data_IF_735173005151
#
_entry.id   IF_735173005151
#
_cell.length_a   1.000
_cell.length_b   1.000
_cell.length_c   1.000
_cell.angle_alpha   90.00
_cell.angle_beta   90.00
_cell.angle_gamma   90.00
#
_symmetry.space_group_name_H-M   'P 1'
#
loop_
_entity.id
_entity.type
_entity.pdbx_description
1 polymer ?
#
# COMPACT_ATOMS: atom_id res chain seq x y z
N UNK A 1 -7.35 12.53 -16.60
CA UNK A 1 -6.33 11.74 -15.48
C UNK A 1 -4.86 12.21 -16.12
N UNK A 2 -3.93 12.95 -15.29
CA UNK A 2 -2.72 12.88 -15.35
C UNK A 2 -1.83 11.59 -15.20
N UNK A 3 -0.91 10.73 -16.12
CA UNK A 3 -0.50 9.82 -15.68
C UNK A 3 1.12 10.28 -15.55
N UNK A 4 2.41 9.24 -14.78
CA UNK A 4 3.59 9.61 -14.83
C UNK A 4 3.92 7.81 -14.90
N UNK A 5 5.33 7.79 -14.89
CA UNK A 5 5.90 6.13 -15.23
C UNK A 5 6.52 6.18 -13.51
N UNK A 6 6.56 4.38 -13.04
CA UNK A 6 7.09 4.04 -11.69
C UNK A 6 8.21 4.45 -12.47
N UNK A 7 9.28 5.01 -11.10
CA UNK A 7 10.78 5.39 -11.32
C UNK A 7 11.55 4.27 -11.77
N UNK A 8 12.40 4.52 -12.61
CA UNK A 8 13.77 3.12 -13.27
C UNK A 8 12.81 1.90 -13.79
N UNK A 9 11.03 2.08 -14.26
CA UNK A 9 10.80 0.90 -14.85
C UNK A 9 10.25 2.13 -16.18
N UNK A 10 9.45 0.48 -16.75
CA UNK A 10 8.76 1.73 -18.23
C UNK A 10 7.10 1.13 -18.00
N UNK A 11 6.94 1.14 -16.88
CA UNK A 11 5.39 0.87 -16.43
C UNK A 11 4.86 2.17 -15.79
N UNK A 12 3.90 3.01 -16.82
CA UNK A 12 2.59 4.01 -16.93
C UNK A 12 1.76 4.17 -16.23
N UNK A 13 1.63 4.85 -15.43
CA UNK A 13 0.70 4.86 -14.17
C UNK A 13 -0.36 6.09 -14.29
N UNK A 14 -1.30 5.81 -13.77
CA UNK A 14 -2.21 7.53 -13.47
C UNK A 14 -1.24 7.74 -11.85
N UNK A 15 -1.45 9.08 -12.07
CA UNK A 15 -1.29 9.80 -10.85
C UNK A 15 -2.07 9.45 -9.43
N UNK A 16 -3.55 9.07 -9.97
CA UNK A 16 -4.06 8.29 -8.75
C UNK A 16 -4.40 6.76 -9.02
N UNK A 17 -4.01 6.43 -7.78
CA UNK A 17 -3.93 5.15 -7.41
C UNK A 17 -5.39 4.34 -6.55
N UNK A 18 -5.71 3.67 -7.32
CA UNK A 18 -7.11 2.80 -7.00
C UNK A 18 -6.52 1.98 -5.83
N UNK A 19 -7.18 2.32 -4.18
CA UNK A 19 -6.89 1.53 -2.90
C UNK A 19 -7.81 0.65 -2.84
N UNK A 20 -7.63 -0.80 -2.54
CA UNK A 20 -9.33 -1.46 -1.94
C UNK A 20 -9.27 -2.25 -1.48
N UNK A 21 -8.94 -1.66 -0.33
CA UNK A 21 -8.10 -1.97 1.40
C UNK A 21 -9.98 -2.55 1.95
N UNK A 22 -10.92 -2.16 1.71
CA UNK A 22 -12.06 -2.42 1.52
C UNK A 22 -13.59 -3.38 1.63
N UNK A 23 -12.72 -3.97 0.18
CA UNK A 23 -13.58 -4.86 -0.25
C UNK A 23 -13.29 -6.46 0.14
N UNK A 24 -14.44 -7.17 -0.01
CA UNK A 24 -14.60 -7.94 0.95
C UNK A 24 -14.93 -8.17 2.48
N UNK A 25 -14.94 -6.65 2.82
CA UNK A 25 -15.97 -6.40 4.44
C UNK A 25 -16.58 -5.22 4.64
N UNK A 26 -16.07 -4.22 4.28
CA UNK A 26 -17.33 -2.84 4.41
C UNK A 26 -17.93 -2.95 3.19
N UNK A 27 -17.19 -2.82 1.67
CA UNK A 27 -17.89 -3.18 0.61
C UNK A 27 -18.32 -4.57 0.06
N UNK A 28 -19.32 -4.77 -0.45
CA UNK A 28 -19.31 -5.73 -1.26
C UNK A 28 -18.44 -6.14 -3.02
N UNK A 29 -18.44 -7.38 -3.41
CA UNK A 29 -17.83 -7.82 -4.57
C UNK A 29 -18.18 -6.62 -5.17
N UNK A 30 -19.68 -6.36 -5.58
CA UNK A 30 -20.61 -5.95 -6.07
C UNK A 30 -20.18 -3.85 -6.35
N UNK A 31 -20.01 -3.84 -5.19
CA UNK A 31 -19.19 -2.76 -5.07
C UNK A 31 -18.15 -2.12 -5.41
N UNK A 32 -17.19 -3.44 -4.96
CA UNK A 32 -16.06 -3.26 -5.56
C UNK A 32 -15.59 -3.15 -7.31
N UNK A 33 -16.74 -3.94 -7.88
CA UNK A 33 -17.22 -4.08 -9.35
C UNK A 33 -17.29 -2.57 -9.90
N UNK A 34 -18.02 -2.08 -9.14
CA UNK A 34 -18.80 -0.98 -9.97
C UNK A 34 -17.51 0.11 -9.66
N UNK A 35 -17.04 0.25 -8.06
CA UNK A 35 -15.69 1.45 -7.92
C UNK A 35 -14.24 1.19 -9.12
N UNK A 36 -14.25 0.07 -9.74
CA UNK A 36 -13.22 -0.36 -10.51
C UNK A 36 -13.72 -0.10 -12.12
N UNK A 37 -14.44 -0.03 -12.48
CA UNK A 37 -15.64 0.26 -13.55
C UNK A 37 -15.54 1.54 -13.82
N UNK A 38 -15.93 2.13 -12.92
CA UNK A 38 -16.13 4.06 -12.34
C UNK A 38 -14.71 4.90 -12.54
N UNK A 39 -13.58 4.10 -11.72
CA UNK A 39 -12.45 4.71 -12.04
C UNK A 39 -11.56 4.72 -13.00
N UNK A 40 -11.72 3.49 -13.79
CA UNK A 40 -10.97 2.81 -14.98
C UNK A 40 -12.02 4.20 -16.05
N UNK A 41 -13.13 3.82 -16.34
CA UNK A 41 -13.88 4.98 -17.04
C UNK A 41 -13.11 6.71 -17.04
N UNK A 42 -12.96 6.80 -16.03
CA UNK A 42 -12.00 8.41 -15.79
C UNK A 42 -11.02 8.08 -15.86
N UNK A 43 -10.05 6.96 -16.46
CA UNK A 43 -9.03 6.78 -16.82
C UNK A 43 -7.79 6.61 -15.76
N UNK A 44 -8.13 5.97 -14.38
CA UNK A 44 -7.38 5.09 -13.46
C UNK A 44 -7.18 3.77 -14.31
N UNK A 45 -5.35 3.43 -14.29
CA UNK A 45 -5.10 2.53 -14.56
C UNK A 45 -4.43 1.47 -13.36
N UNK A 46 -3.92 2.25 -12.41
CA UNK A 46 -3.39 1.72 -11.68
C UNK A 46 -4.37 1.24 -10.15
N UNK A 47 -4.12 -0.23 -9.99
CA UNK A 47 -5.03 -0.83 -8.54
C UNK A 47 -3.88 -1.06 -7.65
N UNK A 48 -4.24 -0.55 -6.43
CA UNK A 48 -3.25 -1.15 -5.33
C UNK A 48 -4.12 -2.35 -3.94
N UNK A 49 -3.47 -3.39 -3.74
CA UNK A 49 -3.94 -4.33 -3.10
C UNK A 49 -3.36 -4.98 -2.33
N UNK A 50 -2.78 -6.04 -1.81
CA UNK A 50 -2.68 -6.75 -0.82
C UNK A 50 -2.96 -8.06 -0.16
N UNK A 51 -2.22 -8.95 0.14
CA UNK A 51 -2.50 -10.56 0.56
C UNK A 51 -3.89 -10.37 1.65
N UNK A 52 -3.24 -9.37 2.76
CA UNK A 52 -3.97 -9.29 3.65
C UNK A 52 -5.34 -9.22 3.85
N UNK A 53 -5.83 -8.15 2.32
CA UNK A 53 -7.33 -7.48 2.17
C UNK A 53 -8.13 -8.56 2.40
N UNK A 54 -9.38 -7.57 2.69
CA UNK A 54 -9.47 -6.29 3.42
C UNK A 54 -9.24 -6.29 4.66
N UNK A 55 -9.10 -4.79 5.66
CA UNK A 55 -8.67 -4.47 6.52
C UNK A 55 -9.98 -4.37 7.53
N UNK A 56 -10.09 -4.55 8.97
CA UNK A 56 -9.45 -5.43 9.50
C UNK A 56 -9.44 -6.62 8.79
N UNK A 57 -8.02 -7.47 8.79
CA UNK A 57 -7.81 -8.74 8.69
C UNK A 57 -8.11 -9.82 9.42
N UNK A 58 -8.86 -11.03 9.13
CA UNK A 58 -8.93 -12.19 9.53
C UNK A 58 -8.54 -13.45 8.98
N UNK A 59 -8.42 -14.74 9.36
CA UNK A 59 -8.23 -15.91 8.52
C UNK A 59 -9.45 -16.04 7.71
N UNK A 60 -11.03 -15.64 7.92
CA UNK A 60 -11.94 -16.12 7.05
C UNK A 60 -12.02 -14.91 5.75
N UNK A 61 -11.44 -14.00 5.75
CA UNK A 61 -11.42 -12.73 4.91
C UNK A 61 -10.27 -12.44 3.80
N UNK A 62 -8.85 -12.88 4.81
CA UNK A 62 -7.74 -12.16 4.31
C UNK A 62 -7.61 -12.96 2.32
N UNK A 63 -7.42 -12.59 1.79
CA UNK A 63 -7.18 -12.38 0.79
C UNK A 63 -8.65 -12.47 -0.56
N UNK A 64 -9.69 -12.08 0.21
CA UNK A 64 -10.67 -11.47 -0.48
C UNK A 64 -11.08 -10.15 -1.57
N UNK A 65 -10.15 -9.29 -0.85
CA UNK A 65 -10.14 -8.49 -2.02
C UNK A 65 -9.70 -8.65 -3.37
N UNK A 66 -8.14 -9.07 -3.01
CA UNK A 66 -7.65 -9.51 -4.74
C UNK A 66 -8.41 -10.68 -5.23
N UNK A 67 -9.38 -11.66 -4.41
CA UNK A 67 -10.48 -12.12 -5.19
C UNK A 67 -11.50 -11.57 -6.29
N UNK A 68 -12.45 -10.60 -5.49
CA UNK A 68 -12.54 -9.38 -6.06
C UNK A 68 -12.30 -8.83 -7.36
N UNK A 69 -10.64 -8.42 -7.06
CA UNK A 69 -9.92 -7.57 -8.02
C UNK A 69 -9.64 -9.04 -9.58
N UNK A 70 -9.70 -10.15 -9.07
CA UNK A 70 -9.34 -11.28 -10.01
C UNK A 70 -10.43 -11.68 -10.59
N UNK A 71 -11.88 -11.64 -10.19
CA UNK A 71 -13.03 -11.97 -10.69
C UNK A 71 -13.40 -10.81 -11.95
N UNK A 72 -13.19 -9.40 -11.47
CA UNK A 72 -13.00 -8.52 -12.02
C UNK A 72 -12.33 -8.64 -13.71
N UNK A 73 -11.29 -9.05 -13.46
CA UNK A 73 -10.39 -8.78 -14.45
C UNK A 73 -10.07 -9.69 -15.66
N UNK A 74 -11.00 -11.41 -15.00
CA UNK A 74 -11.09 -12.02 -15.51
C UNK A 74 -12.98 -11.69 -16.64
N UNK A 75 -13.35 -11.16 -16.29
CA UNK A 75 -14.91 -10.49 -16.83
C UNK A 75 -14.32 -9.83 -17.92
N UNK A 76 -13.62 -9.09 -17.35
CA UNK A 76 -13.34 -7.81 -18.28
C UNK A 76 -11.96 -8.12 -19.40
N UNK A 77 -11.01 -9.01 -19.54
CA UNK A 77 -10.21 -9.30 -20.07
C UNK A 77 -9.11 -8.35 -20.97
N UNK A 78 -9.37 -6.99 -19.62
CA UNK A 78 -8.30 -6.03 -19.57
C UNK A 78 -6.85 -5.83 -18.92
N UNK A 79 -6.68 -6.90 -18.38
CA UNK A 79 -5.34 -7.39 -17.24
C UNK A 79 -4.19 -6.45 -18.18
N UNK A 80 -3.79 -6.47 -19.71
CA UNK A 80 -2.28 -5.68 -20.05
C UNK A 80 -2.92 -4.19 -20.37
N UNK A 81 -3.81 -3.55 -19.72
CA UNK A 81 -4.39 -2.36 -19.74
C UNK A 81 -4.06 -1.85 -18.27
N UNK A 82 -3.92 -2.74 -17.23
CA UNK A 82 -4.23 -2.51 -15.83
C UNK A 82 -3.09 -2.55 -15.04
N UNK A 83 -2.38 -1.66 -14.46
CA UNK A 83 -1.29 -1.90 -13.18
C UNK A 83 -1.31 -2.23 -12.15
N UNK A 84 -1.17 -3.60 -11.88
CA UNK A 84 -1.41 -4.05 -10.36
C UNK A 84 -0.49 -4.18 -9.35
N UNK A 85 -0.40 -3.06 -8.43
CA UNK A 85 0.26 -3.32 -7.19
C UNK A 85 -0.38 -4.11 -6.14
N UNK A 86 0.83 -5.17 -5.78
CA UNK A 86 0.33 -5.95 -4.47
C UNK A 86 1.49 -6.17 -3.43
N UNK A 87 1.20 -6.74 -2.33
CA UNK A 87 1.96 -6.93 -0.71
C UNK A 87 2.08 -7.98 -0.62
N UNK A 88 3.09 -8.74 0.00
CA UNK A 88 3.37 -9.65 1.31
C UNK A 88 3.22 -8.81 2.27
N UNK A 89 2.49 -9.61 3.11
CA UNK A 89 2.45 -9.12 4.61
C UNK A 89 3.46 -9.27 5.67
N UNK A 90 3.77 -8.53 5.89
CA UNK A 90 5.22 -9.04 6.88
C UNK A 90 4.64 -9.98 8.42
N UNK A 91 5.68 -10.34 8.87
CA UNK A 91 5.02 -11.27 10.17
C UNK A 91 4.82 -10.26 11.13
N UNK A 92 4.13 -11.31 12.01
CA UNK A 92 3.66 -10.52 13.52
C UNK A 92 2.34 -11.12 13.76
N UNK A 93 1.63 -10.80 15.22
CA UNK A 93 0.51 -11.50 15.61
C UNK A 93 -0.97 -11.14 14.97
N UNK A 94 -0.91 -9.68 14.10
CA UNK A 94 -1.85 -9.29 13.43
C UNK A 94 -2.16 -9.94 12.20
N UNK A 95 -0.71 -10.93 11.81
CA UNK A 95 -0.60 -11.95 10.68
C UNK A 95 -0.20 -13.19 10.62
N UNK A 96 -0.62 -13.56 12.06
CA UNK A 96 -0.09 -15.37 12.43
C UNK A 96 -1.36 -16.05 11.73
N UNK A 97 -2.00 -15.66 11.25
CA UNK A 97 -3.20 -16.59 10.56
C UNK A 97 -2.80 -16.67 8.78
N UNK A 98 -1.78 -15.69 8.58
CA UNK A 98 -1.53 -15.98 7.00
C UNK A 98 0.31 -16.44 7.35
N UNK A 99 0.62 -16.02 7.67
CA UNK A 99 2.35 -16.62 8.30
C UNK A 99 2.93 -15.90 9.72
N UNK A 100 3.68 -17.24 10.00
CA UNK A 100 4.34 -16.59 11.43
C UNK A 100 5.97 -16.48 10.97
N UNK A 101 6.73 -16.82 9.59
CA UNK A 101 7.98 -16.26 9.05
C UNK A 101 7.98 -15.21 8.52
N UNK A 102 9.21 -14.69 8.48
CA UNK A 102 9.51 -13.91 8.13
C UNK A 102 9.38 -13.58 6.05
N UNK A 103 10.02 -12.50 5.43
CA UNK A 103 10.67 -12.68 4.14
C UNK A 103 11.58 -13.70 3.21
N UNK A 104 11.18 -14.84 4.09
CA UNK A 104 12.17 -15.88 2.89
C UNK A 104 11.67 -16.24 1.77
N UNK A 105 12.49 -16.67 1.05
CA UNK A 105 12.55 -17.14 -0.63
C UNK A 105 11.38 -18.00 -0.44
N UNK A 106 10.85 -19.02 0.56
CA UNK A 106 9.88 -19.65 0.60
C UNK A 106 8.45 -18.57 0.44
N UNK A 107 8.70 -17.97 1.86
CA UNK A 107 7.42 -17.64 2.23
C UNK A 107 7.00 -16.10 1.28
N UNK A 108 8.49 -15.45 0.63
CA UNK A 108 7.99 -14.75 -0.72
C UNK A 108 7.14 -15.23 -1.73
N UNK A 109 8.30 -15.98 -2.13
CA UNK A 109 7.18 -17.24 -3.29
C UNK A 109 5.42 -18.23 -3.52
N UNK A 110 5.57 -18.45 -1.89
CA UNK A 110 4.21 -19.32 -1.86
C UNK A 110 3.13 -17.80 -1.37
N UNK A 111 3.77 -16.35 -1.13
CA UNK A 111 2.67 -15.46 -1.37
C UNK A 111 2.40 -15.13 -3.04
N UNK A 112 3.22 -14.66 -3.66
CA UNK A 112 3.50 -14.44 -4.80
C UNK A 112 2.02 -15.49 -5.68
N UNK A 113 2.46 -16.68 -4.92
CA UNK A 113 1.76 -17.98 -5.99
C UNK A 113 -0.15 -17.52 -5.38
N UNK A 114 0.40 -17.90 -4.47
CA UNK A 114 -1.66 -17.26 -3.43
C UNK A 114 -2.05 -16.06 -4.54
N UNK A 115 -0.96 -15.01 -4.27
CA UNK A 115 -1.82 -14.06 -5.10
C UNK A 115 -2.41 -13.56 -6.53
N UNK A 116 -1.68 -14.77 -6.83
CA UNK A 116 -1.89 -14.80 -8.92
C UNK A 116 -2.90 -15.16 -9.08
N UNK A 117 -3.15 -16.57 -8.54
CA UNK A 117 -4.10 -17.48 -7.80
C UNK A 117 -5.71 -16.43 -7.65
N UNK A 118 -5.15 -15.46 -6.40
CA UNK A 118 -6.58 -14.71 -6.30
C UNK A 118 -6.50 -13.43 -7.56
N UNK A 119 -5.59 -12.74 -7.88
CA UNK A 119 -6.14 -12.04 -9.01
C UNK A 119 -6.11 -12.88 -10.30
N UNK A 120 -6.18 -13.99 -10.66
CA UNK A 120 -6.54 -14.66 -11.86
C UNK A 120 -5.23 -14.15 -13.04
N UNK A 121 -4.49 -14.16 -12.65
CA UNK A 121 -3.32 -13.42 -14.22
C UNK A 121 -2.05 -14.28 -13.11
N UNK A 122 -1.53 -14.06 -14.25
CA UNK A 122 -0.04 -14.61 -14.37
C UNK A 122 1.00 -13.58 -14.22
N UNK A 123 1.14 -12.37 -13.52
CA UNK A 123 1.97 -11.32 -12.92
C UNK A 123 1.41 -10.48 -12.58
N UNK A 124 1.99 -9.62 -11.81
CA UNK A 124 1.84 -8.67 -10.65
C UNK A 124 3.26 -7.65 -11.26
N UNK A 125 2.25 -6.44 -11.42
CA UNK A 125 3.13 -5.11 -11.74
C UNK A 125 4.35 -4.54 -11.14
N UNK A 126 3.58 -4.65 -9.65
CA UNK A 126 4.55 -3.65 -8.64
C UNK A 126 4.05 -4.84 -7.46
N UNK A 127 5.36 -5.73 -6.68
CA UNK A 127 5.08 -6.00 -5.74
C UNK A 127 5.64 -5.38 -4.78
N UNK A 128 5.19 -5.51 -3.56
CA UNK A 128 5.82 -4.65 -2.46
C UNK A 128 5.97 -5.48 -0.81
N UNK A 129 6.88 -4.96 -0.50
CA UNK A 129 7.28 -5.39 1.08
C UNK A 129 6.34 -4.44 2.03
N UNK A 130 4.80 -5.28 2.73
CA UNK A 130 4.22 -4.84 3.48
C UNK A 130 4.36 -3.99 4.57
N UNK A 131 5.36 -4.11 5.24
CA UNK A 131 6.16 -3.81 6.39
C UNK A 131 7.14 -4.31 6.56
N UNK A 132 8.60 -3.68 7.19
CA UNK A 132 9.73 -4.00 7.97
C UNK A 132 9.01 -5.17 8.56
N UNK A 133 10.52 -6.43 8.53
CA UNK A 133 10.35 -7.32 9.98
C UNK A 133 10.80 -6.72 10.85
N UNK A 134 12.28 -5.77 10.93
CA UNK A 134 12.60 -5.43 12.49
C UNK A 134 11.37 -4.44 12.99
N UNK A 135 11.98 -4.46 14.25
CA UNK A 135 11.01 -3.65 14.74
C UNK A 135 11.64 -2.16 14.75
N UNK A 136 10.71 -1.18 13.97
CA UNK A 136 10.72 0.15 13.75
C UNK A 136 9.58 1.02 13.84
N UNK A 137 9.88 2.67 13.69
CA UNK A 137 8.56 3.49 13.52
C UNK A 137 7.49 3.34 12.30
N UNK A 138 6.40 2.70 12.31
CA UNK A 138 5.30 2.29 11.66
C UNK A 138 3.88 2.76 12.19
N UNK A 139 3.28 3.05 11.44
CA UNK A 139 1.57 2.81 11.26
C UNK A 139 1.01 4.08 12.52
N UNK A 140 2.39 5.27 13.32
CA UNK A 140 1.79 6.30 13.67
C UNK A 140 2.67 6.17 14.71
N UNK A 141 3.19 4.68 15.22
CA UNK A 141 4.57 4.48 16.06
C UNK A 141 5.23 5.57 15.90
N UNK A 142 6.26 6.41 16.86
CA UNK A 142 6.89 7.37 16.97
C UNK A 142 7.78 7.26 18.05
N UNK A 143 8.02 6.13 19.25
CA UNK A 143 8.90 5.62 20.25
C UNK A 143 10.08 4.07 19.37
N UNK A 144 11.31 4.35 18.62
CA UNK A 144 12.22 3.72 18.24
C UNK A 144 12.23 2.74 19.45
N UNK A 145 12.71 1.62 19.21
CA UNK A 145 13.00 0.61 20.11
C UNK A 145 13.81 -0.30 19.44
N UNK A 146 15.52 -0.29 19.81
CA UNK A 146 16.15 -1.15 18.58
C UNK A 146 15.93 -2.71 19.10
N UNK A 147 15.64 -3.24 17.69
CA UNK A 147 15.61 -4.99 18.09
C UNK A 147 16.86 -5.68 17.58
N UNK A 148 17.00 -6.05 18.87
CA UNK A 148 18.63 -6.87 19.11
C UNK A 148 18.88 -8.21 18.56
N UNK A 149 17.27 -8.55 18.16
CA UNK A 149 17.30 -10.14 18.10
C UNK A 149 16.99 -10.57 16.41
N UNK A 150 16.83 -8.99 15.52
CA UNK A 150 16.59 -8.94 14.41
C UNK A 150 18.29 -9.31 13.66
N UNK A 151 18.30 -9.61 12.13
CA UNK A 151 19.44 -9.91 11.62
C UNK A 151 19.30 -9.29 10.37
N UNK A 152 20.04 -8.62 9.60
CA UNK A 152 20.11 -7.86 8.78
C UNK A 152 19.89 -9.00 7.11
N UNK A 153 18.55 -9.35 6.45
CA UNK A 153 18.47 -9.81 5.80
C UNK A 153 18.34 -9.01 4.79
N UNK A 154 18.66 -8.13 4.26
CA UNK A 154 17.78 -7.21 2.85
C UNK A 154 18.07 -7.76 1.56
N UNK A 155 19.36 -8.34 2.08
CA UNK A 155 20.61 -9.42 0.29
C UNK A 155 19.13 -10.48 0.19
N UNK A 156 19.02 -11.25 1.17
CA UNK A 156 18.32 -12.31 0.39
C UNK A 156 16.68 -12.00 0.23
N UNK A 157 16.02 -11.39 0.99
CA UNK A 157 15.23 -11.13 0.73
C UNK A 157 15.32 -10.35 -1.09
N UNK A 158 16.11 -9.23 -1.61
CA UNK A 158 16.85 -8.80 -3.09
C UNK A 158 16.87 -10.00 -3.73
N UNK A 159 17.36 -11.11 -3.19
CA UNK A 159 17.75 -12.19 -4.03
C UNK A 159 16.26 -12.84 -4.19
N UNK A 160 15.30 -13.02 -3.11
CA UNK A 160 14.51 -13.79 -3.18
C UNK A 160 13.49 -13.23 -4.51
N UNK A 161 13.41 -11.81 -4.54
CA UNK A 161 12.43 -10.71 -4.97
C UNK A 161 13.07 -10.97 -6.80
N UNK A 162 14.29 -11.34 -7.02
CA UNK A 162 15.32 -11.04 -7.89
C UNK A 162 14.63 -12.60 -8.97
N UNK A 163 14.28 -13.31 -7.98
CA UNK A 163 13.96 -15.08 -8.74
C UNK A 163 12.64 -14.54 -9.51
N UNK A 164 11.69 -13.87 -9.00
CA UNK A 164 10.37 -13.79 -9.20
C UNK A 164 9.99 -12.55 -10.37
N UNK A 165 11.26 -11.53 -10.53
CA UNK A 165 11.34 -10.58 -11.47
C UNK A 165 11.95 -11.49 -12.54
N UNK A 166 13.16 -12.11 -12.22
CA UNK A 166 13.49 -13.06 -13.47
C UNK A 166 12.75 -13.81 -13.96
N UNK A 167 11.73 -14.71 -13.40
CA UNK A 167 10.53 -15.10 -14.03
C UNK A 167 9.29 -14.97 -14.48
N UNK A 168 9.00 -13.44 -14.30
CA UNK A 168 7.99 -12.62 -15.30
C UNK A 168 6.89 -12.89 -14.12
N UNK A 169 7.01 -13.10 -13.06
CA UNK A 169 5.74 -13.38 -12.75
C UNK A 169 5.50 -11.84 -11.54
N UNK A 170 6.56 -10.84 -11.60
CA UNK A 170 6.51 -9.35 -10.62
C UNK A 170 7.78 -8.85 -11.59
N UNK A 171 7.18 -7.56 -11.93
CA UNK A 171 7.51 -6.55 -12.93
C UNK A 171 8.56 -5.60 -12.10
N UNK A 172 8.32 -5.25 -10.94
CA UNK A 172 8.66 -4.08 -10.55
C UNK A 172 8.69 -4.67 -8.91
N UNK A 173 9.67 -3.76 -8.47
CA UNK A 173 9.51 -4.18 -6.67
C UNK A 173 9.11 -2.81 -5.92
N UNK A 174 8.63 -2.80 -4.28
CA UNK A 174 8.46 -1.53 -3.45
C UNK A 174 8.58 -2.01 -2.36
N UNK A 175 8.47 -0.99 -1.44
CA UNK A 175 8.83 -1.22 -0.23
C UNK A 175 7.70 -0.61 0.51
N UNK A 176 7.03 -0.71 1.68
CA UNK A 176 6.21 -0.06 2.25
C UNK A 176 5.97 0.12 3.92
N UNK A 177 5.60 1.29 4.55
CA UNK A 177 5.63 1.67 6.22
C UNK A 177 7.68 1.52 6.78
N UNK A 178 8.29 1.68 5.39
CA UNK A 178 9.47 1.91 5.58
C UNK A 178 10.26 3.32 6.01
N UNK A 179 11.51 3.04 6.93
CA UNK A 179 11.97 4.40 6.92
C UNK A 179 13.30 5.02 6.31
N UNK A 180 13.73 5.88 6.10
CA UNK A 180 15.04 6.37 5.57
C UNK A 180 16.33 5.49 5.95
N UNK A 181 16.52 4.60 6.75
CA UNK A 181 17.53 4.19 6.94
C UNK A 181 17.18 2.41 6.09
N UNK A 182 15.80 1.96 5.99
CA UNK A 182 15.84 0.27 5.35
C UNK A 182 15.60 0.96 4.58
N UNK A 183 15.33 2.15 3.74
CA UNK A 183 15.56 2.51 2.31
C UNK A 183 16.76 2.00 1.47
N UNK A 184 17.54 3.09 2.14
CA UNK A 184 18.82 2.89 1.75
C UNK A 184 19.73 2.30 1.88
N UNK A 185 19.19 1.05 2.39
CA UNK A 185 20.01 0.03 3.09
C UNK A 185 19.63 -1.20 1.64
N UNK A 186 17.98 -1.25 1.81
CA UNK A 186 17.72 -2.17 -0.26
C UNK A 186 18.21 -1.24 -1.15
N UNK A 187 18.73 -0.07 -1.25
CA UNK A 187 19.27 0.69 -2.48
C UNK A 187 20.56 0.29 -2.48
N UNK A 188 21.42 0.29 -1.44
CA UNK A 188 22.81 -0.20 -1.20
C UNK A 188 22.95 -1.33 -1.51
N UNK A 189 22.23 -2.45 -0.87
CA UNK A 189 22.38 -3.81 -1.22
C UNK A 189 21.72 -4.42 -3.24
N UNK A 190 21.13 -3.81 -3.47
CA UNK A 190 20.44 -3.60 -4.71
C UNK A 190 21.56 -3.20 -5.68
N UNK A 191 22.28 -1.77 -5.76
CA UNK A 191 23.57 -1.67 -6.11
C UNK A 191 24.70 -2.48 -5.88
N UNK A 192 25.19 -2.72 -5.08
CA UNK A 192 26.47 -3.48 -4.57
C UNK A 192 26.55 -4.89 -5.36
N UNK A 193 24.90 -5.83 -4.81
CA UNK A 193 25.25 -7.21 -5.76
C UNK A 193 24.24 -7.16 -7.02
N UNK A 194 24.22 -5.94 -7.75
CA UNK A 194 23.02 -5.93 -9.13
C UNK A 194 22.00 -6.51 -8.98
N UNK A 195 20.95 -6.37 -7.81
CA UNK A 195 19.74 -6.72 -7.52
C UNK A 195 18.86 -5.95 -8.18
N UNK A 196 17.28 -6.30 -8.28
CA UNK A 196 16.13 -5.89 -8.13
C UNK A 196 16.16 -4.08 -7.73
N UNK A 197 16.33 -2.61 -8.30
CA UNK A 197 16.07 -1.73 -7.50
C UNK A 197 14.71 -1.82 -6.67
N UNK A 198 14.54 -1.39 -5.70
CA UNK A 198 13.26 -0.65 -4.91
C UNK A 198 12.62 0.80 -5.63
N UNK A 199 11.49 0.55 -6.57
CA UNK A 199 11.01 1.98 -7.90
C UNK A 199 9.93 2.35 -6.78
N UNK A 200 9.69 2.23 -5.53
CA UNK A 200 8.30 2.59 -4.89
C UNK A 200 8.70 2.90 -3.39
N UNK A 201 7.83 3.83 -2.71
CA UNK A 201 7.80 3.65 -1.33
C UNK A 201 6.04 3.54 -0.91
N UNK A 202 5.60 3.04 -0.38
CA UNK A 202 4.02 3.67 0.05
C UNK A 202 4.35 3.86 1.44
N UNK A 203 3.68 4.89 1.74
CA UNK A 203 3.93 5.13 3.13
C UNK A 203 2.80 6.51 3.41
N UNK A 204 2.49 6.54 4.77
CA UNK A 204 0.98 7.29 5.27
C UNK A 204 1.98 9.22 4.48
N UNK A 205 0.82 9.43 4.43
CA UNK A 205 1.04 10.61 3.97
C UNK A 205 -0.36 11.58 3.08
N UNK A 206 -0.49 12.82 4.27
CA UNK A 206 -1.24 13.39 4.21
C UNK A 206 -1.40 14.88 4.89
N UNK A 207 -2.80 15.83 4.97
CA UNK A 207 -1.89 17.04 5.96
C UNK A 207 -2.39 16.92 7.14
N UNK A 208 -2.76 15.92 6.96
CA UNK A 208 -2.61 15.25 9.17
C UNK A 208 -1.42 14.66 9.30
N UNK A 209 -0.55 14.49 8.43
CA UNK A 209 0.67 13.42 8.53
C UNK A 209 1.66 13.43 7.60
N UNK A 210 2.35 14.50 8.08
CA UNK A 210 3.26 14.77 7.68
C UNK A 210 4.97 14.53 7.51
N UNK A 211 5.11 13.41 8.35
CA UNK A 211 6.52 12.40 8.98
C UNK A 211 7.48 11.92 7.84
N UNK A 212 6.56 12.15 6.53
CA UNK A 212 7.82 11.54 4.96
C UNK A 212 8.47 12.84 4.51
N UNK A 213 8.10 13.98 5.08
CA UNK A 213 8.66 14.88 4.76
C UNK A 213 10.44 15.35 5.21
N UNK A 214 10.06 14.52 6.50
CA UNK A 214 11.35 14.94 8.00
C UNK A 214 12.75 14.65 6.92
N UNK A 215 12.79 13.28 6.80
CA UNK A 215 14.18 13.07 6.08
C UNK A 215 13.52 12.00 4.45
N UNK A 216 12.69 10.90 4.68
CA UNK A 216 12.03 9.84 3.46
C UNK A 216 12.14 11.04 2.14
N UNK A 217 11.59 12.13 2.22
CA UNK A 217 11.16 13.04 1.07
C UNK A 217 12.27 13.08 0.18
N UNK A 218 13.73 13.48 1.03
CA UNK A 218 14.67 14.32 0.45
C UNK A 218 15.39 12.71 -0.45
N UNK A 219 15.45 11.63 0.72
CA UNK A 219 15.86 9.72 -0.01
C UNK A 219 15.55 10.03 -1.08
N UNK A 220 13.70 9.57 -1.12
CA UNK A 220 12.98 9.24 -2.39
C UNK A 220 13.12 10.18 -3.52
N UNK A 221 13.29 11.67 -3.38
CA UNK A 221 13.37 12.02 -4.67
C UNK A 221 15.45 12.22 -5.21
N UNK A 222 16.03 12.16 -4.18
CA UNK A 222 17.60 11.93 -5.00
C UNK A 222 17.59 10.54 -5.64
N UNK A 223 17.29 9.60 -4.93
CA UNK A 223 17.06 8.66 -5.32
C UNK A 223 16.31 7.87 -6.21
N UNK A 224 15.04 8.65 -6.78
CA UNK A 224 14.67 8.35 -7.67
C UNK A 224 13.50 7.25 -7.32
N UNK A 225 13.02 7.24 -5.87
CA UNK A 225 12.06 6.52 -5.25
C UNK A 225 10.90 6.75 -5.52
N UNK A 226 9.80 6.26 -6.10
CA UNK A 226 8.52 7.10 -6.36
C UNK A 226 7.40 6.69 -4.84
N UNK A 227 6.71 7.86 -4.37
CA UNK A 227 6.09 7.82 -3.42
C UNK A 227 4.45 7.19 -4.01
N UNK A 228 4.27 6.08 -3.30
CA UNK A 228 2.91 5.71 -2.87
C UNK A 228 2.02 6.45 -1.47
N UNK A 229 1.19 7.46 -1.74
CA UNK A 229 0.93 8.31 -0.56
C UNK A 229 -0.40 7.04 -0.25
N UNK A 230 -0.55 6.99 0.98
CA UNK A 230 -1.84 5.97 1.04
C UNK A 230 -2.24 6.90 2.49
N UNK A 231 -3.76 6.99 2.63
CA UNK A 231 -4.85 7.86 3.39
C UNK A 231 -4.64 8.95 3.18
N UNK A 232 -4.59 9.42 2.29
CA UNK A 232 -4.60 10.76 1.51
C UNK A 232 -5.41 11.96 2.33
N UNK A 233 -6.66 11.35 2.43
CA UNK A 233 -8.02 11.46 3.02
C UNK A 233 -7.97 11.43 4.88
N UNK A 234 -6.83 10.78 5.50
CA UNK A 234 -6.59 10.35 6.36
C UNK A 234 -7.72 9.46 6.85
N UNK A 235 -8.52 8.61 6.82
CA UNK A 235 -9.55 7.71 6.87
C UNK A 235 -10.90 8.47 6.44
N UNK A 236 -10.94 9.80 5.67
CA UNK A 236 -12.06 10.43 5.67
C UNK A 236 -12.11 11.65 6.63
N UNK A 237 -11.36 11.79 7.63
CA UNK A 237 -11.51 12.67 8.62
C UNK A 237 -11.58 14.27 7.82
N UNK A 238 -10.28 14.39 6.51
CA UNK A 238 -10.20 15.42 5.94
C UNK A 238 -11.04 16.06 5.41
N UNK A 239 -12.19 14.95 4.80
CA UNK A 239 -13.24 15.54 4.35
C UNK A 239 -14.20 16.61 5.25
N UNK A 240 -14.01 16.36 6.45
CA UNK A 240 -15.10 17.05 7.48
C UNK A 240 -16.19 16.41 8.11
N UNK A 241 -16.70 15.08 7.08
CA UNK A 241 -18.06 14.66 7.68
C UNK A 241 -18.14 14.21 9.16
N UNK A 242 -17.09 13.81 9.92
CA UNK A 242 -17.12 13.41 11.16
C UNK A 242 -17.26 14.92 12.06
N UNK A 243 -16.87 15.85 11.90
CA UNK A 243 -16.83 17.00 12.21
C UNK A 243 -18.49 17.97 12.37
N UNK A 244 -18.91 17.61 10.74
CA UNK A 244 -20.15 18.25 10.18
C UNK A 244 -21.47 17.07 10.95
N UNK A 245 -20.93 16.02 11.12
CA UNK A 245 -22.14 15.13 11.55
C UNK A 245 -22.58 14.38 10.54
N UNK A 246 -22.58 14.48 9.34
CA UNK A 246 -22.71 13.98 8.26
C UNK A 246 -22.22 12.83 7.85
N UNK A 247 -20.85 12.03 8.39
CA UNK A 247 -20.98 10.93 8.24
C UNK A 247 -22.11 9.66 8.34
N UNK A 248 -22.01 8.80 7.20
CA UNK A 248 -22.94 7.87 7.10
C UNK A 248 -22.52 6.75 8.05
N UNK A 249 -23.52 6.03 8.61
CA UNK A 249 -23.44 4.70 9.47
C UNK A 249 -22.07 3.89 9.37
N UNK A 250 -22.37 3.66 7.81
CA UNK A 250 -20.91 2.58 7.24
C UNK A 250 -19.86 3.42 7.12
N UNK A 251 -19.46 4.51 7.36
CA UNK A 251 -17.81 5.50 7.43
C UNK A 251 -17.45 4.47 8.10
N UNK A 252 -15.88 4.47 8.09
CA UNK A 252 -14.62 4.14 8.42
C UNK A 252 -14.82 4.18 9.99
N UNK A 253 -14.70 5.37 10.22
CA UNK A 253 -14.25 5.03 11.93
C UNK A 253 -15.36 5.32 12.69
N UNK A 254 -16.96 5.46 12.25
CA UNK A 254 -18.19 4.69 13.13
C UNK A 254 -17.88 3.08 13.03
N UNK A 255 -17.62 2.08 11.57
CA UNK A 255 -17.67 0.87 11.54
C UNK A 255 -16.21 -0.01 12.48
N UNK A 256 -15.43 0.75 12.86
CA UNK A 256 -13.89 0.15 13.27
C UNK A 256 -13.33 1.37 13.83
N UNK A 257 -13.39 1.84 15.12
CA UNK A 257 -12.96 2.33 16.17
C UNK A 257 -11.58 3.01 16.12
N UNK A 258 -11.10 1.72 15.96
CA UNK A 258 -9.67 1.08 16.26
C UNK A 258 -8.63 2.24 15.14
N UNK A 259 -9.31 2.85 13.89
CA UNK A 259 -8.74 3.85 12.69
C UNK A 259 -8.90 4.97 13.61
N UNK A 260 -8.59 5.09 14.60
CA UNK A 260 -7.90 7.01 15.32
C UNK A 260 -7.41 7.40 15.28
N UNK A 261 -5.76 7.00 14.32
CA UNK A 261 -4.67 7.35 14.31
C UNK A 261 -4.98 8.70 13.74
N UNK A 262 -6.11 9.56 12.64
CA UNK A 262 -5.81 10.88 12.73
C UNK A 262 -7.28 11.36 13.33
N UNK A 263 -7.53 10.98 14.19
CA UNK A 263 -8.88 11.66 15.25
C UNK A 263 -8.15 12.02 16.48
N UNK A 264 -8.98 12.96 17.39
CA UNK A 264 -8.39 13.44 18.08
C UNK A 264 -8.47 15.51 17.84
N UNK A 265 -8.38 16.05 19.34
CA UNK A 265 -8.79 17.25 19.21
C UNK A 265 -7.83 18.21 18.29
N UNK A 266 -6.40 17.84 18.39
CA UNK A 266 -5.87 18.59 17.44
C UNK A 266 -5.67 18.38 15.83
N UNK A 267 -6.32 16.76 15.71
CA UNK A 267 -6.26 16.82 13.97
C UNK A 267 -8.10 17.47 13.82
N UNK A 268 -8.81 17.47 15.13
CA UNK A 268 -10.10 18.29 14.30
C UNK A 268 -9.83 19.60 14.33
N UNK A 269 -9.01 20.20 15.02
CA UNK A 269 -8.91 21.38 15.33
C UNK A 269 -8.00 22.29 13.90
N UNK A 270 -7.45 21.56 13.60
CA UNK A 270 -6.50 20.81 11.89
C UNK A 270 -7.28 21.43 10.64
N UNK A 271 -8.85 20.23 11.12
CA UNK A 271 -9.30 19.76 9.74
C UNK A 271 -10.01 21.16 9.81
N UNK A 272 -10.94 22.51 10.86
CA UNK A 272 -11.56 22.99 10.69
C UNK A 272 -10.95 24.16 9.74
N UNK A 273 -9.69 24.71 9.91
CA UNK A 273 -8.66 25.36 9.49
C UNK A 273 -8.75 24.95 7.40
N UNK A 274 -8.27 23.51 7.46
CA UNK A 274 -8.33 22.99 6.01
C UNK A 274 -9.68 23.30 5.19
N UNK A 275 -10.85 22.84 6.15
CA UNK A 275 -12.49 23.30 5.46
C UNK A 275 -12.60 24.74 5.21
N UNK A 276 -11.95 25.63 5.92
CA UNK A 276 -12.00 27.14 6.08
C UNK A 276 -11.30 27.56 4.65
N UNK A 277 -10.05 26.93 4.08
CA UNK A 277 -9.66 27.42 2.96
C UNK A 277 -10.16 26.71 2.10
N UNK A 278 -10.58 25.20 2.13
CA UNK A 278 -11.01 25.18 0.67
C UNK A 278 -12.31 25.90 0.22
N UNK A 279 -13.56 26.35 1.52
CA UNK A 279 -14.61 26.89 1.39
C UNK A 279 -14.22 28.68 0.58
N UNK A 280 -13.51 29.10 1.17
CA UNK A 280 -12.78 30.60 0.78
C UNK A 280 -12.22 30.22 -0.95
N UNK A 281 -11.75 29.10 -1.10
CA UNK A 281 -11.07 28.70 -2.46
C UNK A 281 -11.94 28.18 -3.71
N UNK A 282 -13.01 27.75 -3.06
CA UNK A 282 -14.23 27.35 -3.86
C UNK A 282 -13.94 25.91 -4.01
N UNK A 283 -13.27 25.30 -3.46
CA UNK A 283 -12.84 23.63 -3.50
C UNK A 283 -13.52 23.04 -3.40
#
# INVERSE_FOLDING_TARGET
>A
MKYTTIPNTNIKVSKICLGSMTWGNQNTEAEGHQQLDYAIDQGVNFIDTAELYPVPATAEISGRTSKIIGTWLNKNGNRDKIVIGSKIAGSGDYTAHIRTTGFSQNAIKEAIDSELERLQTDYIDLYQLHWPERDTNRFGVRSFKLDTKWEDNFNEILHSLDSEVKSGRIRSIGISNENSWGTMRYLEESKNHNLPRVATIQNAYSLLTRTFETDLAEVALREHVGLLAYSPMAFGVLSGKYIKGNAADNARLKLFPRFARYSGEKAEEAVKHYLRIAEDNSM
#
